data_IF_232596203846
#
_entry.id   IF_232596203846
#
_cell.length_a   1.000
_cell.length_b   1.000
_cell.length_c   1.000
_cell.angle_alpha   90.00
_cell.angle_beta   90.00
_cell.angle_gamma   90.00
#
_symmetry.space_group_name_H-M   'P 1'
#
loop_
_entity.id
_entity.type
_entity.pdbx_description
1 polymer ?
#
# COMPACT_ATOMS: atom_id res chain seq x y z
N UNK A 1 -22.61 -56.55 20.90
CA UNK A 1 -21.83 -55.78 21.06
C UNK A 1 -21.19 -55.46 19.70
N UNK A 2 -21.63 -54.94 18.67
CA UNK A 2 -21.29 -54.97 17.35
C UNK A 2 -20.26 -53.91 17.24
N UNK A 3 -18.98 -54.68 16.97
CA UNK A 3 -18.08 -53.70 16.58
C UNK A 3 -17.81 -53.23 15.25
N UNK A 4 -17.66 -51.85 15.06
CA UNK A 4 -18.04 -51.34 13.64
C UNK A 4 -16.46 -51.07 13.22
N UNK A 5 -16.23 -52.11 12.03
CA UNK A 5 -15.14 -52.29 11.31
C UNK A 5 -14.87 -50.97 10.30
N UNK A 6 -14.56 -50.12 10.81
CA UNK A 6 -14.09 -48.66 9.65
C UNK A 6 -13.14 -48.98 8.58
N UNK A 7 -13.52 -49.81 7.77
CA UNK A 7 -13.19 -50.25 6.42
C UNK A 7 -12.76 -48.89 5.83
N UNK A 8 -11.26 -48.37 5.99
CA UNK A 8 -10.73 -46.94 5.62
C UNK A 8 -10.86 -47.10 4.21
N UNK A 9 -11.22 -47.12 3.02
CA UNK A 9 -11.60 -47.08 1.94
C UNK A 9 -10.16 -46.77 1.15
N UNK A 10 -9.63 -48.40 0.87
CA UNK A 10 -8.18 -48.53 0.38
C UNK A 10 -8.24 -47.55 -0.95
N UNK A 11 -7.58 -46.37 -0.87
CA UNK A 11 -7.40 -45.25 -1.92
C UNK A 11 -6.71 -46.29 -2.86
N UNK A 12 -6.85 -46.23 -4.08
CA UNK A 12 -6.66 -46.84 -5.12
C UNK A 12 -4.70 -46.36 -5.40
N UNK A 13 -3.49 -46.99 -5.34
CA UNK A 13 -2.23 -47.10 -5.30
C UNK A 13 -2.10 -45.57 -6.49
N UNK A 14 -2.96 -45.52 -7.80
CA UNK A 14 -2.53 -44.33 -8.61
C UNK A 14 -3.39 -42.93 -7.89
N UNK A 15 -3.91 -42.91 -7.15
CA UNK A 15 -4.81 -41.95 -6.85
C UNK A 15 -3.97 -41.48 -5.55
N UNK A 16 -2.82 -42.16 -5.09
CA UNK A 16 -1.89 -41.76 -3.98
C UNK A 16 -0.76 -40.73 -4.53
N UNK A 17 -0.37 -41.60 -5.88
CA UNK A 17 0.71 -40.66 -6.41
C UNK A 17 0.00 -39.47 -6.93
N UNK A 18 -1.14 -38.93 -7.87
CA UNK A 18 -2.19 -37.68 -8.20
C UNK A 18 -1.72 -36.99 -7.08
N UNK A 19 -1.88 -37.11 -5.66
CA UNK A 19 -2.12 -36.31 -4.21
C UNK A 19 -0.59 -35.92 -4.13
N UNK A 20 0.17 -36.97 -4.42
CA UNK A 20 1.76 -36.85 -4.48
C UNK A 20 2.78 -35.96 -5.04
N UNK A 21 2.20 -35.50 -6.41
CA UNK A 21 2.35 -35.00 -7.46
C UNK A 21 1.99 -33.69 -7.52
N UNK A 22 0.49 -33.70 -7.15
CA UNK A 22 0.16 -32.21 -6.70
C UNK A 22 0.80 -31.57 -5.83
N UNK A 23 1.15 -32.39 -4.28
CA UNK A 23 1.71 -31.62 -3.50
C UNK A 23 3.06 -31.16 -3.73
N UNK A 24 3.79 -32.12 -4.34
CA UNK A 24 4.85 -31.72 -4.98
C UNK A 24 5.11 -30.58 -6.09
N UNK A 25 4.50 -30.67 -6.45
CA UNK A 25 3.94 -29.39 -7.99
C UNK A 25 3.57 -28.03 -7.05
N UNK A 26 2.52 -28.04 -5.82
CA UNK A 26 2.46 -27.14 -5.26
C UNK A 26 3.58 -26.67 -4.50
N UNK A 27 4.40 -27.26 -3.68
CA UNK A 27 5.25 -27.38 -3.12
C UNK A 27 6.76 -26.63 -3.91
N UNK A 28 6.80 -26.59 -5.20
CA UNK A 28 7.77 -25.98 -6.23
C UNK A 28 7.14 -24.73 -6.48
N UNK A 29 5.63 -24.72 -6.85
CA UNK A 29 5.31 -23.07 -6.54
C UNK A 29 5.09 -22.56 -6.11
N UNK A 30 5.02 -23.11 -4.27
CA UNK A 30 5.21 -22.22 -3.45
C UNK A 30 6.60 -21.81 -3.15
N UNK A 31 7.54 -22.77 -2.86
CA UNK A 31 9.10 -21.77 -3.06
C UNK A 31 9.30 -21.01 -4.48
N UNK A 32 9.16 -21.54 -5.41
CA UNK A 32 9.48 -20.24 -6.29
C UNK A 32 8.49 -18.74 -5.85
N UNK A 33 7.24 -18.87 -5.43
CA UNK A 33 6.50 -17.70 -4.87
C UNK A 33 7.43 -17.21 -3.78
N UNK A 34 7.68 -17.99 -3.00
CA UNK A 34 8.38 -17.18 -1.63
C UNK A 34 9.71 -16.59 -2.45
N UNK A 35 10.52 -17.60 -3.45
CA UNK A 35 11.69 -17.02 -3.64
C UNK A 35 11.28 -15.64 -4.49
N UNK A 36 10.37 -15.57 -5.09
CA UNK A 36 10.31 -13.94 -5.93
C UNK A 36 9.52 -12.94 -4.60
N UNK A 37 9.19 -13.78 -3.97
CA UNK A 37 9.02 -12.85 -3.04
C UNK A 37 10.06 -11.86 -2.35
N UNK A 38 11.48 -12.79 -2.14
CA UNK A 38 12.47 -12.24 -1.96
C UNK A 38 13.19 -11.29 -2.40
N UNK A 39 13.36 -11.98 -4.09
CA UNK A 39 14.34 -11.54 -4.71
C UNK A 39 13.77 -9.69 -5.89
N UNK A 40 12.84 -9.86 -5.49
CA UNK A 40 12.03 -8.65 -5.88
C UNK A 40 11.62 -6.96 -5.01
N UNK A 41 12.87 -6.82 -3.85
CA UNK A 41 13.01 -5.80 -3.14
C UNK A 41 12.31 -4.50 -3.32
N UNK A 42 11.90 -4.71 -4.62
CA UNK A 42 11.28 -2.44 -5.05
C UNK A 42 9.44 -2.76 -5.74
N UNK A 43 9.39 -3.76 -6.29
CA UNK A 43 8.71 -4.18 -7.44
C UNK A 43 8.30 -5.31 -7.74
N UNK A 44 7.33 -5.55 -7.05
CA UNK A 44 6.68 -6.91 -7.13
C UNK A 44 5.52 -6.67 -8.63
N UNK A 45 6.02 -7.65 -9.59
CA UNK A 45 5.48 -7.65 -11.10
C UNK A 45 4.74 -8.53 -11.04
N UNK A 46 3.36 -8.64 -9.61
CA UNK A 46 2.56 -9.53 -9.43
C UNK A 46 1.69 -9.25 -10.45
N UNK A 47 0.93 -10.06 -11.36
CA UNK A 47 0.13 -10.10 -12.39
C UNK A 47 -1.71 -9.39 -11.89
N UNK A 48 -1.45 -9.92 -10.74
CA UNK A 48 -3.09 -9.67 -10.03
C UNK A 48 -3.12 -8.28 -9.09
N UNK A 49 -1.98 -8.36 -7.89
CA UNK A 49 -2.11 -7.51 -7.01
C UNK A 49 -0.60 -6.71 -6.77
N UNK A 50 -0.95 -5.49 -7.53
CA UNK A 50 0.10 -4.47 -7.85
C UNK A 50 -0.03 -3.79 -6.34
N UNK A 51 0.97 -3.66 -5.69
CA UNK A 51 1.74 -2.83 -4.66
C UNK A 51 0.79 -2.27 -3.73
N UNK A 52 0.17 -2.29 -3.40
CA UNK A 52 -1.24 -1.87 -2.87
C UNK A 52 -1.12 -2.85 -1.72
N UNK A 53 -1.08 -4.04 -1.86
CA UNK A 53 -1.04 -5.07 -0.68
C UNK A 53 -0.08 -4.98 0.20
N UNK A 54 1.26 -4.12 -0.10
CA UNK A 54 2.53 -4.68 0.38
C UNK A 54 2.94 -3.35 0.60
N UNK A 55 2.10 -2.11 0.49
CA UNK A 55 1.69 -0.68 1.28
C UNK A 55 0.56 -1.26 2.56
N UNK A 56 -0.27 -1.80 2.34
CA UNK A 56 -1.58 -1.71 3.41
C UNK A 56 -0.33 -2.92 4.61
N UNK A 57 -0.25 -4.11 4.07
CA UNK A 57 0.78 -4.79 4.94
C UNK A 57 1.77 -4.09 6.03
N UNK A 58 2.21 -3.33 5.24
CA UNK A 58 3.57 -2.48 5.70
C UNK A 58 3.45 -1.18 6.54
N UNK A 59 2.10 -0.81 6.90
CA UNK A 59 1.09 0.68 7.07
C UNK A 59 2.55 1.58 7.15
N UNK A 60 2.52 0.80 8.47
CA UNK A 60 3.63 1.93 9.71
C UNK A 60 5.33 1.83 8.86
N UNK A 61 5.43 1.28 7.80
CA UNK A 61 6.62 1.68 6.94
C UNK A 61 6.61 2.01 5.49
N UNK A 62 5.05 2.65 5.09
CA UNK A 62 4.93 3.44 3.94
C UNK A 62 5.94 4.54 3.55
N UNK A 63 6.15 5.17 4.34
CA UNK A 63 6.75 6.23 3.70
C UNK A 63 8.57 5.78 3.84
N UNK A 64 8.87 5.01 4.25
CA UNK A 64 10.20 4.10 4.24
C UNK A 64 10.67 3.61 2.74
N UNK A 65 9.23 2.97 2.75
CA UNK A 65 9.32 1.81 1.68
C UNK A 65 9.25 2.75 0.08
N UNK A 66 8.38 4.21 0.04
CA UNK A 66 8.53 4.57 -0.87
C UNK A 66 9.45 5.66 -0.57
N UNK A 67 10.55 5.54 0.12
CA UNK A 67 11.76 6.87 0.19
C UNK A 67 12.64 5.42 -0.70
N UNK A 68 12.79 4.63 -0.67
CA UNK A 68 13.53 3.09 -0.70
C UNK A 68 13.34 3.54 -2.38
N UNK A 69 12.04 2.70 -2.54
CA UNK A 69 11.69 3.21 -3.95
C UNK A 69 12.27 4.42 -4.55
N UNK A 70 11.78 5.71 -4.42
CA UNK A 70 12.77 7.04 -4.90
C UNK A 70 14.07 6.88 -5.51
N UNK A 71 14.56 6.49 -3.89
CA UNK A 71 16.21 6.58 -4.25
C UNK A 71 16.78 5.47 -5.07
N UNK A 72 16.36 4.06 -5.42
CA UNK A 72 16.52 3.26 -6.10
C UNK A 72 16.15 3.17 -7.68
N UNK A 73 14.98 4.08 -7.58
CA UNK A 73 14.79 4.70 -9.43
C UNK A 73 15.73 5.51 -9.73
N UNK A 74 16.61 6.27 -8.77
CA UNK A 74 17.16 7.95 -8.92
C UNK A 74 15.93 9.06 -9.22
N UNK A 75 14.59 8.78 -9.44
CA UNK A 75 14.01 9.71 -10.44
C UNK A 75 12.98 10.07 -9.00
N UNK A 76 12.67 11.56 -8.84
CA UNK A 76 11.42 12.02 -7.95
C UNK A 76 10.09 12.14 -8.28
N UNK A 77 9.73 10.85 -9.61
CA UNK A 77 8.33 10.61 -9.87
C UNK A 77 8.24 9.80 -10.35
N UNK A 78 7.39 8.54 -9.89
CA UNK A 78 7.37 7.33 -10.81
C UNK A 78 5.77 6.84 -10.60
N UNK A 79 5.30 6.16 -11.35
CA UNK A 79 4.19 5.69 -11.42
C UNK A 79 3.52 4.20 -11.05
N UNK A 80 2.71 4.29 -9.91
CA UNK A 80 2.34 2.96 -8.64
C UNK A 80 1.13 2.50 -9.75
N UNK A 81 1.19 1.17 -10.26
CA UNK A 81 -0.01 0.78 -11.33
C UNK A 81 -0.91 0.32 -9.54
N UNK A 82 -2.17 0.31 -10.13
CA UNK A 82 -3.45 0.35 -8.98
C UNK A 82 -3.58 -1.14 -8.90
N UNK A 83 -4.58 -1.58 -7.99
CA UNK A 83 -5.50 -2.89 -8.16
C UNK A 83 -5.62 -3.26 -9.98
N UNK A 84 -5.41 -4.44 -9.98
CA UNK A 84 -5.89 -4.74 -11.50
C UNK A 84 -7.23 -4.64 -11.80
N UNK A 85 -8.13 -4.53 -10.65
CA UNK A 85 -9.53 -4.86 -10.34
C UNK A 85 -10.10 -3.39 -11.00
N UNK A 86 -9.18 -2.32 -10.26
CA UNK A 86 -9.95 -0.74 -10.19
C UNK A 86 -9.26 -0.17 -11.45
N UNK A 87 -8.40 -0.49 -11.85
CA UNK A 87 -7.50 0.26 -13.55
C UNK A 87 -7.27 1.41 -13.16
N UNK A 88 -6.78 2.04 -11.79
CA UNK A 88 -6.33 3.24 -11.24
C UNK A 88 -4.65 3.17 -11.53
N UNK A 89 -4.23 4.15 -11.68
CA UNK A 89 -2.75 3.90 -11.89
C UNK A 89 -2.49 5.41 -10.88
N UNK A 90 -1.50 5.58 -9.66
CA UNK A 90 -0.82 6.37 -9.13
C UNK A 90 0.04 6.88 -9.83
N UNK A 91 0.27 8.81 -9.78
CA UNK A 91 1.22 9.07 -9.96
C UNK A 91 2.09 9.20 -8.43
N UNK A 92 2.81 9.01 -8.45
CA UNK A 92 3.72 9.27 -6.81
C UNK A 92 5.14 10.60 -7.08
N UNK A 93 4.72 11.32 -6.53
CA UNK A 93 6.30 12.52 -6.60
C UNK A 93 6.76 13.18 -5.65
N UNK A 94 7.60 13.75 -5.29
CA UNK A 94 8.35 13.79 -4.70
C UNK A 94 8.74 15.61 -4.40
N UNK A 95 8.54 15.58 -5.98
CA UNK A 95 9.30 16.59 -6.05
C UNK A 95 8.47 18.18 -5.80
N UNK A 96 8.98 19.34 -5.10
CA UNK A 96 8.60 20.00 -4.44
C UNK A 96 7.85 20.90 -5.24
N UNK A 97 7.85 21.13 -6.38
CA UNK A 97 7.25 21.64 -7.18
C UNK A 97 5.96 21.24 -7.71
N UNK A 98 5.83 19.92 -7.98
CA UNK A 98 4.45 19.53 -8.13
C UNK A 98 3.71 19.31 -7.43
N UNK A 99 4.36 18.91 -5.68
CA UNK A 99 3.43 19.15 -4.74
C UNK A 99 2.95 20.28 -4.30
N UNK A 100 3.63 21.77 -4.61
CA UNK A 100 2.89 22.89 -4.54
C UNK A 100 2.30 22.64 -5.57
N UNK A 101 1.91 22.60 -6.68
CA UNK A 101 1.12 22.81 -7.80
C UNK A 101 0.10 21.69 -6.92
N UNK A 102 0.00 20.69 -7.00
CA UNK A 102 -1.27 19.46 -6.74
C UNK A 102 -1.55 20.11 -5.09
N UNK A 103 -1.01 20.67 -4.11
CA UNK A 103 -1.61 20.94 -3.10
C UNK A 103 -2.15 22.26 -2.36
N UNK A 104 -1.42 22.86 -3.52
CA UNK A 104 -1.57 24.42 -3.36
C UNK A 104 -2.10 25.70 -4.20
N UNK A 105 -1.59 25.50 -5.35
CA UNK A 105 -1.82 26.00 -6.65
C UNK A 105 -2.91 25.27 -7.15
N UNK A 106 -3.03 24.38 -7.48
CA UNK A 106 -4.57 23.97 -8.41
C UNK A 106 -5.50 22.50 -8.29
N UNK A 107 -5.78 22.83 -6.82
CA UNK A 107 -6.21 21.70 -6.28
C UNK A 107 -7.75 21.23 -7.69
N UNK A 108 -8.04 22.25 -7.44
CA UNK A 108 -9.87 22.25 -8.47
C UNK A 108 -9.48 21.19 -9.88
N UNK A 109 -8.04 21.27 -9.86
CA UNK A 109 -8.21 20.33 -11.30
C UNK A 109 -7.49 19.36 -10.99
N UNK A 110 -7.35 18.25 -10.01
CA UNK A 110 -7.00 17.31 -9.24
C UNK A 110 -8.09 16.78 -8.53
N UNK A 111 -9.09 16.46 -9.04
CA UNK A 111 -10.57 15.95 -8.13
C UNK A 111 -10.58 13.86 -8.12
N UNK A 112 -10.32 13.92 -6.86
CA UNK A 112 -9.93 12.24 -6.68
C UNK A 112 -10.66 11.62 -7.24
N UNK A 113 -11.53 11.66 -8.08
CA UNK A 113 -12.55 11.02 -8.96
C UNK A 113 -13.30 10.13 -7.89
N UNK A 114 -14.08 9.37 -8.79
CA UNK A 114 -15.25 8.29 -7.97
C UNK A 114 -14.81 7.32 -7.37
N UNK A 115 -13.99 6.55 -7.96
CA UNK A 115 -13.19 5.08 -7.59
C UNK A 115 -12.45 5.36 -6.49
N UNK A 116 -11.86 6.42 -6.28
CA UNK A 116 -11.28 7.02 -5.07
C UNK A 116 -12.39 7.30 -3.88
N UNK A 117 -13.17 7.51 -4.02
CA UNK A 117 -14.56 8.16 -3.45
C UNK A 117 -15.10 6.74 -2.84
N UNK A 118 -15.39 6.14 -3.67
CA UNK A 118 -15.39 4.49 -3.08
C UNK A 118 -14.91 3.95 -2.46
N UNK A 119 -13.93 3.50 -2.71
CA UNK A 119 -12.48 3.15 -1.71
C UNK A 119 -12.76 3.27 -0.36
N UNK A 120 -12.59 4.83 -0.53
CA UNK A 120 -12.70 5.42 1.02
C UNK A 120 -14.10 5.91 1.47
N UNK A 121 -14.95 5.34 0.87
CA UNK A 121 -16.76 5.61 1.32
C UNK A 121 -16.53 5.06 2.75
N UNK A 122 -15.89 3.37 3.24
CA UNK A 122 -16.06 3.28 4.35
C UNK A 122 -15.62 4.37 5.27
N UNK A 123 -14.61 5.37 5.49
CA UNK A 123 -14.39 6.11 5.96
C UNK A 123 -15.40 7.36 6.47
N UNK A 124 -16.44 7.35 5.36
CA UNK A 124 -17.80 8.54 5.32
C UNK A 124 -16.64 9.48 4.28
N UNK A 125 -17.91 10.50 4.43
CA UNK A 125 -17.13 11.94 3.69
C UNK A 125 -16.82 13.21 4.86
N UNK A 126 -15.41 12.26 5.47
CA UNK A 126 -14.77 12.84 6.08
C UNK A 126 -13.61 13.77 5.40
N UNK A 127 -12.64 13.93 5.28
CA UNK A 127 -11.64 14.54 5.14
C UNK A 127 -10.51 13.87 3.53
N UNK A 128 -11.00 12.48 3.94
CA UNK A 128 -10.82 11.87 2.54
C UNK A 128 -11.76 11.82 1.40
N UNK A 129 -12.96 12.13 1.60
CA UNK A 129 -14.08 12.26 0.33
C UNK A 129 -13.87 13.15 0.11
N UNK A 130 -14.18 14.50 0.70
CA UNK A 130 -14.42 15.60 0.48
C UNK A 130 -13.14 16.74 -0.69
N UNK A 131 -13.77 17.21 -1.29
CA UNK A 131 -13.35 17.97 -2.29
C UNK A 131 -12.63 19.21 -2.53
N UNK A 132 -11.77 19.74 -3.19
CA UNK A 132 -11.51 21.29 -3.09
C UNK A 132 -11.33 22.73 -1.72
N UNK A 133 -12.46 23.33 -1.79
CA UNK A 133 -12.35 24.31 -0.63
C UNK A 133 -12.78 23.31 0.72
N UNK A 134 -13.90 22.55 0.82
CA UNK A 134 -14.59 21.60 1.70
C UNK A 134 -13.12 20.84 2.39
N UNK A 135 -12.47 20.22 1.91
CA UNK A 135 -11.54 19.57 1.98
C UNK A 135 -10.38 20.78 2.74
N UNK A 136 -10.25 21.74 2.04
CA UNK A 136 -9.05 22.86 2.48
C UNK A 136 -9.57 23.23 4.15
N UNK A 137 -10.68 23.39 4.60
CA UNK A 137 -11.33 23.89 5.79
C UNK A 137 -10.95 23.00 6.62
N UNK A 138 -11.70 21.72 6.39
CA UNK A 138 -11.53 20.32 7.17
C UNK A 138 -10.04 19.97 7.29
N UNK A 139 -9.30 20.20 6.50
CA UNK A 139 -7.59 20.07 6.74
C UNK A 139 -7.39 21.38 7.91
N UNK A 140 -7.37 22.63 7.55
CA UNK A 140 -7.18 23.47 8.69
C UNK A 140 -7.55 23.16 9.90
N UNK A 141 -8.73 22.74 10.17
CA UNK A 141 -9.59 22.55 11.23
C UNK A 141 -8.98 21.34 12.31
N UNK A 142 -8.42 20.36 11.13
CA UNK A 142 -7.96 19.05 11.96
C UNK A 142 -6.55 19.05 12.50
N UNK A 143 -6.14 20.15 11.10
CA UNK A 143 -4.55 20.83 11.59
C UNK A 143 -4.54 20.92 13.12
N UNK A 144 -5.66 22.39 13.36
CA UNK A 144 -5.70 23.32 14.37
C UNK A 144 -5.91 22.36 15.70
N UNK A 145 -7.03 21.29 15.36
CA UNK A 145 -7.40 20.50 16.74
C UNK A 145 -5.65 19.66 16.96
N UNK A 146 -5.48 18.81 16.12
CA UNK A 146 -4.10 17.75 16.41
C UNK A 146 -3.14 19.23 16.75
N UNK A 147 -2.70 19.98 16.61
CA UNK A 147 -1.48 21.20 17.18
C UNK A 147 -1.84 21.59 18.94
N UNK A 148 -3.39 21.91 18.49
CA UNK A 148 -3.80 22.01 19.80
C UNK A 148 -3.48 20.87 21.13
N UNK A 149 -4.07 19.91 20.69
CA UNK A 149 -3.40 18.50 21.07
C UNK A 149 -2.16 18.32 21.26
N UNK A 150 -1.34 18.32 20.49
CA UNK A 150 -0.03 18.19 21.08
C UNK A 150 0.76 18.64 21.88
N UNK A 151 0.39 20.04 21.57
CA UNK A 151 0.99 20.90 22.95
C UNK A 151 -0.13 20.69 24.37
N UNK A 152 -1.27 20.29 24.41
CA UNK A 152 -1.58 20.09 25.69
C UNK A 152 -0.59 18.25 26.06
N UNK A 153 -0.44 18.06 25.62
CA UNK A 153 0.57 16.72 25.81
C UNK A 153 2.18 16.78 26.16
N UNK A 154 2.56 17.80 26.06
CA UNK A 154 3.76 18.30 26.00
C UNK A 154 4.56 17.33 24.64
N UNK A 155 4.43 18.05 23.63
CA UNK A 155 4.80 17.30 22.10
C UNK A 155 6.50 17.23 22.12
N UNK A 156 6.47 16.13 22.76
CA UNK A 156 7.72 15.53 21.83
C UNK A 156 7.98 15.30 20.41
N UNK A 157 9.26 15.80 20.00
CA UNK A 157 9.13 16.01 18.63
C UNK A 157 9.60 14.77 17.87
N UNK A 158 8.69 13.98 17.45
CA UNK A 158 7.88 12.86 17.42
C UNK A 158 8.79 12.64 16.03
N UNK A 159 9.35 11.19 16.05
CA UNK A 159 10.17 10.42 14.84
C UNK A 159 9.81 10.62 13.34
N UNK A 160 8.34 10.58 13.49
CA UNK A 160 7.46 10.27 12.04
C UNK A 160 7.62 11.94 11.50
N UNK A 161 7.71 13.17 12.15
CA UNK A 161 8.35 14.41 11.90
C UNK A 161 9.83 14.64 11.09
N UNK A 162 10.46 13.97 12.03
CA UNK A 162 12.12 14.22 11.46
C UNK A 162 11.95 12.94 9.98
N UNK A 163 11.42 11.64 10.05
CA UNK A 163 11.76 10.90 9.06
C UNK A 163 11.12 11.82 7.70
N UNK A 164 10.15 12.50 7.65
CA UNK A 164 9.68 13.03 6.49
C UNK A 164 10.13 13.90 6.63
N UNK A 165 11.13 15.04 6.76
CA UNK A 165 11.63 15.96 6.13
C UNK A 165 13.07 15.21 5.62
N UNK A 166 13.69 14.05 6.39
CA UNK A 166 14.77 13.23 5.91
C UNK A 166 14.24 12.58 4.15
N UNK A 167 13.08 11.92 4.19
CA UNK A 167 12.73 11.58 2.96
C UNK A 167 12.72 13.27 1.83
N UNK A 168 12.12 14.46 2.28
CA UNK A 168 11.95 15.28 1.79
C UNK A 168 13.39 15.86 1.25
N UNK A 169 14.28 15.39 2.00
CA UNK A 169 15.45 16.18 1.67
C UNK A 169 16.07 15.18 0.94
N UNK A 170 15.67 13.96 1.17
CA UNK A 170 16.28 13.26 0.32
C UNK A 170 15.85 13.00 -1.54
N UNK A 171 14.66 13.60 -1.81
CA UNK A 171 14.00 14.01 -2.83
C UNK A 171 14.86 15.05 -3.32
N UNK A 172 15.33 16.13 -2.64
CA UNK A 172 15.91 17.60 -3.24
C UNK A 172 17.36 17.13 -3.72
N UNK A 173 17.58 16.15 -2.91
CA UNK A 173 18.97 15.87 -3.34
C UNK A 173 19.16 14.66 -4.53
N UNK A 174 18.15 14.17 -5.14
CA UNK A 174 17.64 13.08 -5.93
C UNK A 174 17.65 13.49 -7.32
#
# INVERSE_FOLDING_TARGET
MAMAFITIPFLPPASACYVVFLAVVLFFLFRWFLERKQNNHVYSNWPFLVSVPVLFLNSHRIYELLTEAFIKLGSTSFYLKGLVLSNIDYLVTCNPKNLEHIFKTNIANYPKGKNFMQIFDILGDGIFNADSESWQMQRKDAHSAFSHILKRFGGTKNRWCDRQIDVYKACLNA
#
